data_IF_452697967513
#
_entry.id   IF_452697967513
#
_cell.length_a   1.000
_cell.length_b   1.000
_cell.length_c   1.000
_cell.angle_alpha   90.00
_cell.angle_beta   90.00
_cell.angle_gamma   90.00
#
_symmetry.space_group_name_H-M   'P 1'
#
loop_
_entity.id
_entity.type
_entity.pdbx_description
1 polymer ?
#
# COMPACT_ATOMS: atom_id res chain seq x y z
N UNK A 1 -8.13 -3.77 20.04
CA UNK A 1 -7.57 -4.38 18.77
C UNK A 1 -6.96 -3.09 18.13
N UNK A 2 -6.06 -3.24 17.48
CA UNK A 2 -4.98 -2.21 17.36
C UNK A 2 -5.38 -1.73 15.67
N UNK A 3 -5.47 -0.26 15.39
CA UNK A 3 -6.25 0.10 14.35
C UNK A 3 -5.47 -0.19 13.11
N UNK A 4 -6.15 -1.21 12.04
CA UNK A 4 -5.14 -1.33 10.98
C UNK A 4 -5.83 -0.77 9.40
N UNK A 5 -5.69 -0.48 8.84
CA UNK A 5 -5.78 -0.41 7.37
C UNK A 5 -4.88 -1.13 6.03
N UNK A 6 -5.77 -2.00 5.51
CA UNK A 6 -5.20 -2.75 4.74
C UNK A 6 -5.20 -2.15 3.49
N UNK A 7 -4.22 -2.01 2.30
CA UNK A 7 -4.23 -1.73 0.83
C UNK A 7 -3.73 -2.83 0.13
N UNK A 8 -4.31 -2.99 -0.68
CA UNK A 8 -3.71 -4.09 -1.84
C UNK A 8 -3.16 -3.35 -2.83
N UNK A 9 -2.07 -3.70 -3.88
CA UNK A 9 -1.53 -3.42 -5.08
C UNK A 9 -1.13 -4.34 -5.56
N UNK A 10 -1.29 -4.38 -6.85
CA UNK A 10 -1.11 -5.38 -8.13
C UNK A 10 -0.34 -5.22 -8.88
N UNK A 11 0.41 -5.69 -9.48
CA UNK A 11 1.32 -5.74 -10.48
C UNK A 11 0.52 -6.36 -11.78
N UNK A 12 1.48 -6.07 -13.29
CA UNK A 12 1.51 -7.03 -14.66
C UNK A 12 1.62 -8.49 -14.49
N UNK A 13 2.56 -8.63 -13.18
CA UNK A 13 3.31 -10.16 -12.80
C UNK A 13 2.55 -11.02 -11.88
N UNK A 14 1.40 -10.36 -11.07
CA UNK A 14 0.69 -11.24 -10.26
C UNK A 14 1.41 -10.88 -8.83
N UNK A 15 2.61 -10.08 -8.86
CA UNK A 15 3.14 -9.71 -7.85
C UNK A 15 2.63 -8.59 -7.02
N UNK A 16 2.34 -9.11 -5.65
CA UNK A 16 1.10 -8.44 -4.46
C UNK A 16 1.97 -7.82 -3.70
N UNK A 17 1.65 -6.52 -3.44
CA UNK A 17 2.17 -5.70 -2.37
C UNK A 17 1.19 -5.49 -1.37
N UNK A 18 0.93 -5.79 0.03
CA UNK A 18 0.02 -5.62 1.39
C UNK A 18 0.79 -4.38 1.51
N UNK A 19 -0.06 -3.23 1.68
CA UNK A 19 -0.04 -2.28 2.52
C UNK A 19 -0.68 -2.28 4.01
N UNK A 20 0.29 -1.85 5.09
CA UNK A 20 -0.54 -1.98 6.27
C UNK A 20 -0.20 -0.61 6.72
N UNK A 21 -1.37 0.46 6.97
CA UNK A 21 -1.47 1.12 7.65
C UNK A 21 -2.10 1.49 9.22
N UNK A 22 -0.66 1.57 10.21
CA UNK A 22 -1.15 0.90 11.73
C UNK A 22 -1.00 2.16 12.37
N UNK A 23 -2.40 2.23 13.79
CA UNK A 23 -2.39 3.51 14.39
C UNK A 23 -2.51 3.10 15.83
N UNK A 24 -1.53 2.59 17.34
CA UNK A 24 -1.78 1.83 18.08
C UNK A 24 -3.33 2.62 18.55
N UNK A 25 -3.58 3.88 18.76
CA UNK A 25 -4.58 4.46 19.24
C UNK A 25 -5.91 4.95 18.41
N UNK A 26 -6.10 4.77 17.19
CA UNK A 26 -6.84 5.27 15.92
C UNK A 26 -6.57 6.58 15.51
N UNK A 27 -5.66 7.30 16.12
CA UNK A 27 -5.24 8.65 15.98
C UNK A 27 -2.94 8.55 15.37
N UNK A 28 -2.51 9.67 15.54
CA UNK A 28 -1.44 10.14 15.01
C UNK A 28 -0.87 9.27 16.74
N UNK A 29 0.41 8.72 16.24
CA UNK A 29 0.94 8.50 15.42
C UNK A 29 0.67 7.35 14.36
N UNK A 30 0.99 7.32 13.06
CA UNK A 30 0.88 6.45 11.97
C UNK A 30 1.99 5.71 11.62
N UNK A 31 1.91 4.27 11.64
CA UNK A 31 2.98 3.35 10.99
C UNK A 31 2.66 2.60 10.10
N UNK A 32 3.86 2.35 9.48
CA UNK A 32 3.30 1.47 7.83
C UNK A 32 4.59 0.23 8.05
N UNK A 33 3.82 -0.92 6.96
CA UNK A 33 4.54 -2.30 7.02
C UNK A 33 4.02 -2.50 5.21
N UNK A 34 4.79 -3.30 4.37
CA UNK A 34 4.52 -3.86 3.44
C UNK A 34 4.73 -5.05 3.31
N UNK A 35 3.82 -6.27 3.21
CA UNK A 35 4.02 -7.54 2.56
C UNK A 35 4.48 -7.63 1.24
N UNK A 36 5.46 -7.96 1.16
CA UNK A 36 5.62 -8.55 -0.37
C UNK A 36 5.52 -10.17 -1.07
N UNK A 37 4.75 -10.23 -1.57
CA UNK A 37 4.14 -11.51 -2.51
C UNK A 37 4.62 -12.10 -3.66
N UNK A 38 5.94 -12.44 -3.72
CA UNK A 38 7.06 -12.39 -5.32
C UNK A 38 6.52 -13.38 -5.62
N UNK A 39 6.02 -14.21 -6.39
CA UNK A 39 5.64 -15.43 -7.75
C UNK A 39 6.45 -15.36 -8.42
N UNK A 40 7.35 -14.17 -9.35
CA UNK A 40 8.38 -14.14 -10.24
C UNK A 40 9.94 -14.64 -9.94
N UNK A 41 9.89 -14.18 -8.50
CA UNK A 41 11.20 -15.20 -7.90
C UNK A 41 10.98 -16.46 -8.13
N UNK A 42 12.48 -17.03 -8.00
CA UNK A 42 12.36 -19.00 -8.13
C UNK A 42 13.67 -18.98 -6.75
N UNK A 43 12.97 -19.54 -5.89
CA UNK A 43 11.76 -20.06 -5.59
C UNK A 43 10.87 -18.66 -5.58
N UNK A 44 9.71 -19.00 -5.35
CA UNK A 44 8.86 -17.66 -4.83
C UNK A 44 9.15 -17.34 -3.59
N UNK A 45 8.80 -16.12 -3.22
CA UNK A 45 9.24 -15.50 -1.74
C UNK A 45 8.03 -14.46 -1.25
N UNK A 46 8.20 -14.39 0.25
CA UNK A 46 7.47 -13.71 1.04
C UNK A 46 8.46 -12.74 1.93
N UNK A 47 8.22 -11.55 1.58
CA UNK A 47 8.64 -10.79 2.86
C UNK A 47 7.84 -9.73 3.39
N UNK A 48 8.85 -9.24 4.28
CA UNK A 48 7.90 -8.06 5.54
C UNK A 48 9.06 -6.90 5.33
N UNK A 49 8.27 -5.54 4.89
CA UNK A 49 9.25 -4.63 5.32
C UNK A 49 8.49 -3.51 5.86
N UNK A 50 9.25 -2.93 7.39
CA UNK A 50 8.74 -2.74 7.59
C UNK A 50 9.82 -1.12 7.99
N UNK A 51 8.32 -0.14 8.39
CA UNK A 51 9.00 1.39 8.05
C UNK A 51 9.65 1.97 9.77
N UNK A 52 10.41 2.56 10.06
CA UNK A 52 10.51 2.56 11.27
C UNK A 52 9.75 4.02 11.30
N UNK A 53 9.65 4.87 10.14
CA UNK A 53 9.40 6.23 9.96
C UNK A 53 8.19 6.31 11.30
N UNK A 54 7.77 7.48 11.51
CA UNK A 54 6.14 7.83 12.40
C UNK A 54 5.70 8.99 11.64
N UNK A 55 4.42 8.59 11.37
CA UNK A 55 3.59 10.07 10.37
C UNK A 55 2.55 10.08 11.28
N UNK A 56 2.59 11.62 11.15
CA UNK A 56 1.72 12.28 12.17
C UNK A 56 0.05 12.15 11.30
N UNK A 57 -0.23 11.79 9.74
CA UNK A 57 -1.50 12.16 8.96
C UNK A 57 -1.16 10.64 8.33
N UNK A 58 -2.40 10.04 7.95
CA UNK A 58 -2.16 8.49 7.52
C UNK A 58 -2.06 8.78 5.65
N UNK A 59 -2.70 10.14 5.39
CA UNK A 59 -1.84 10.16 4.20
C UNK A 59 -0.76 10.28 3.48
N UNK A 60 -0.13 11.15 4.48
CA UNK A 60 1.47 10.96 4.76
C UNK A 60 2.08 9.53 4.40
N UNK A 61 1.80 8.55 5.61
CA UNK A 61 2.07 7.50 5.72
C UNK A 61 1.39 6.50 4.18
N UNK A 62 0.37 6.62 3.83
CA UNK A 62 0.09 6.09 2.66
C UNK A 62 1.07 6.21 1.48
N UNK A 63 1.39 7.68 1.29
CA UNK A 63 1.85 8.54 0.19
C UNK A 63 3.09 7.84 0.09
N UNK A 64 3.82 7.40 1.35
CA UNK A 64 5.48 7.05 1.38
C UNK A 64 5.74 5.57 0.87
N UNK A 65 4.63 4.57 1.29
CA UNK A 65 4.24 3.47 0.37
C UNK A 65 4.24 3.60 -0.68
N UNK A 66 3.35 4.09 -1.54
CA UNK A 66 2.63 4.15 -2.69
C UNK A 66 3.77 4.43 -3.44
N UNK A 67 5.06 5.74 -2.96
CA UNK A 67 6.16 5.87 -3.98
C UNK A 67 7.09 4.71 -4.02
N UNK A 68 7.41 4.03 -2.45
CA UNK A 68 8.22 2.88 -2.00
C UNK A 68 7.74 1.50 -2.91
N UNK A 69 6.57 1.26 -3.34
CA UNK A 69 6.13 0.25 -3.77
C UNK A 69 6.33 0.78 -5.61
N UNK A 70 5.74 1.73 -6.09
CA UNK A 70 6.34 2.14 -7.19
C UNK A 70 7.50 1.94 -7.05
N UNK A 71 8.57 2.46 -6.79
CA UNK A 71 9.71 2.37 -6.93
C UNK A 71 10.35 1.12 -7.42
N UNK A 72 10.10 0.18 -6.00
CA UNK A 72 10.58 -0.61 -6.06
C UNK A 72 10.03 -1.63 -6.91
N UNK A 73 8.51 -1.45 -7.78
CA UNK A 73 7.81 -2.28 -8.96
C UNK A 73 8.77 -2.24 -9.71
N UNK A 74 9.04 -0.67 -10.33
CA UNK A 74 9.88 -0.25 -11.37
C UNK A 74 11.10 -0.67 -11.69
N UNK A 75 11.77 -1.02 -9.96
CA UNK A 75 13.44 -1.70 -10.32
C UNK A 75 13.08 -3.05 -10.59
N UNK A 76 11.98 -3.67 -10.32
CA UNK A 76 11.58 -4.97 -10.75
C UNK A 76 11.27 -5.45 -12.23
N UNK A 77 11.30 -4.32 -12.73
CA UNK A 77 10.30 -4.29 -13.70
C UNK A 77 8.97 -4.79 -14.16
N UNK A 78 7.78 -4.02 -12.77
CA UNK A 78 6.74 -4.52 -12.76
C UNK A 78 5.88 -2.78 -12.55
N UNK A 79 4.74 -3.36 -13.11
CA UNK A 79 4.36 -2.03 -13.44
C UNK A 79 2.85 -2.50 -12.37
N UNK A 80 2.60 -1.26 -11.24
CA UNK A 80 1.39 -1.80 -10.45
C UNK A 80 0.22 -1.10 -11.80
N UNK A 81 -1.01 -2.09 -11.68
CA UNK A 81 -1.73 -1.90 -12.47
C UNK A 81 -3.31 -1.70 -11.66
N UNK A 82 -3.28 -1.81 -10.41
CA UNK A 82 -4.62 -2.17 -9.83
C UNK A 82 -4.14 -1.46 -8.09
N UNK A 83 -4.92 -1.21 -7.96
CA UNK A 83 -5.05 -0.61 -6.06
C UNK A 83 -6.34 -1.38 -5.44
N UNK A 84 -6.63 -1.60 -4.39
CA UNK A 84 -8.10 -2.27 -3.70
C UNK A 84 -7.65 -1.72 -2.54
N UNK A 85 -8.40 -1.34 -2.12
CA UNK A 85 -8.97 -1.03 -0.09
C UNK A 85 -10.29 -2.09 0.01
N UNK A 86 -9.56 -3.53 0.74
CA UNK A 86 -10.27 -4.64 0.89
C UNK A 86 -11.94 -4.36 2.04
N UNK A 87 -11.53 -3.26 3.17
CA UNK A 87 -12.25 -3.01 4.06
C UNK A 87 -13.06 -1.57 3.97
N UNK A 88 -12.42 -0.48 3.00
CA UNK A 88 -12.84 0.96 3.07
C UNK A 88 -12.73 1.39 4.51
N UNK A 89 -12.24 0.96 5.68
CA UNK A 89 -12.12 1.25 6.91
C UNK A 89 -10.95 1.96 7.68
N UNK A 90 -10.61 2.32 8.73
CA UNK A 90 -10.01 3.15 9.67
C UNK A 90 -9.59 4.97 9.20
N UNK A 91 -8.83 4.82 8.38
CA UNK A 91 -7.55 5.93 8.54
C UNK A 91 -8.00 6.55 6.69
N UNK A 92 -8.03 6.58 5.92
CA UNK A 92 -8.45 7.14 4.43
C UNK A 92 -9.15 6.41 3.51
N UNK A 93 -10.11 7.38 3.12
CA UNK A 93 -11.36 7.01 2.73
C UNK A 93 -10.51 7.06 0.95
N UNK A 94 -11.45 6.04 0.12
CA UNK A 94 -11.45 5.80 -1.52
C UNK A 94 -10.66 7.13 -1.62
N UNK A 95 -11.72 7.96 -1.68
CA UNK A 95 -10.94 9.56 -2.38
C UNK A 95 -9.52 9.90 -2.12
N UNK A 96 -9.26 9.67 -0.93
CA UNK A 96 -8.38 10.08 0.09
C UNK A 96 -6.68 9.54 -0.92
N UNK A 97 -7.38 8.27 -1.18
CA UNK A 97 -6.39 7.17 -1.82
C UNK A 97 -6.08 7.29 -2.90
N UNK A 98 -7.07 7.87 -3.95
CA UNK A 98 -6.94 8.52 -5.57
C UNK A 98 -6.58 9.49 -5.32
N UNK A 99 -6.81 10.38 -4.81
CA UNK A 99 -6.25 11.77 -4.80
C UNK A 99 -4.43 11.36 -4.78
N UNK A 100 -4.04 10.46 -3.58
CA UNK A 100 -2.18 10.15 -3.61
C UNK A 100 -1.91 9.52 -4.64
N UNK A 101 -2.84 8.22 -5.18
CA UNK A 101 -2.35 7.78 -6.54
C UNK A 101 -2.57 9.13 -7.61
N UNK A 102 -3.05 9.71 -8.07
CA UNK A 102 -3.12 10.64 -9.01
C UNK A 102 -2.07 11.71 -8.95
N UNK A 103 -1.53 12.16 -7.75
CA UNK A 103 -0.46 13.27 -7.14
C UNK A 103 0.80 12.63 -7.11
N UNK A 104 1.05 10.97 -7.04
CA UNK A 104 1.49 10.47 -7.53
C UNK A 104 2.01 10.07 -9.37
N UNK A 105 1.06 10.54 -10.43
CA UNK A 105 1.19 10.49 -11.57
C UNK A 105 0.77 8.89 -11.78
N UNK A 106 0.32 8.36 -10.80
CA UNK A 106 -0.30 6.82 -11.56
C UNK A 106 -1.95 7.27 -11.97
N UNK A 107 -2.06 6.39 -13.39
CA UNK A 107 -2.91 6.48 -14.23
C UNK A 107 -3.66 5.29 -13.53
N UNK A 108 -4.09 4.97 -12.28
CA UNK A 108 -5.23 3.68 -11.47
C UNK A 108 -5.76 4.31 -10.70
N UNK A 109 -7.24 3.36 -11.24
CA UNK A 109 -8.13 3.98 -10.13
C UNK A 109 -8.14 3.08 -9.01
N UNK A 110 -8.15 3.44 -8.09
CA UNK A 110 -8.58 2.49 -6.49
C UNK A 110 -9.84 1.96 -6.15
N UNK A 111 -10.08 0.84 -6.04
CA UNK A 111 -11.25 0.08 -5.81
C UNK A 111 -11.61 -0.30 -4.47
N UNK A 112 -12.37 -0.36 -4.33
CA UNK A 112 -12.62 -0.79 -2.76
C UNK A 112 -13.84 -2.25 -2.23
N UNK A 113 -13.44 -2.92 -1.41
CA UNK A 113 -13.76 -4.06 -1.26
C UNK A 113 -14.24 -4.98 -3.17
N UNK A 114 -13.15 -4.60 -3.73
CA UNK A 114 -13.41 -5.82 -4.99
C UNK A 114 -12.76 -7.12 -4.52
N UNK A 115 -13.61 -8.03 -5.14
CA UNK A 115 -12.51 -9.73 -5.28
C UNK A 115 -12.21 -9.87 -6.07
#
# INVERSE_FOLDING_TARGET
MVPIQEVDFHTDKKVIYKLHIISPTGAAPFFTEVFVYDSEFNPPFASMVTFQQQFQDSKAAFTHVLYWVENYSKKQGYTVNRINNPCNCEFLSQADQQQSVQSAGLNIQVKVNEV
#
